data_IF_404436533987
#
_entry.id   IF_404436533987
#
_cell.length_a   1.000
_cell.length_b   1.000
_cell.length_c   1.000
_cell.angle_alpha   90.00
_cell.angle_beta   90.00
_cell.angle_gamma   90.00
#
_symmetry.space_group_name_H-M   'P 1'
#
loop_
_entity.id
_entity.type
_entity.pdbx_description
1 polymer ?
#
# COMPACT_ATOMS: atom_id res chain seq x y z
N UNK A 1 12.54 0.70 13.30
CA UNK A 1 12.18 1.80 13.01
C UNK A 1 10.76 2.19 12.65
N UNK A 2 10.83 3.85 13.46
CA UNK A 2 9.55 4.27 13.42
C UNK A 2 9.15 5.45 12.49
N UNK A 3 9.97 5.61 11.24
CA UNK A 3 9.98 6.77 10.87
C UNK A 3 9.35 6.38 9.35
N UNK A 4 8.92 5.01 9.30
CA UNK A 4 8.48 4.10 7.42
C UNK A 4 9.18 3.96 7.03
N UNK A 5 10.67 4.24 6.98
CA UNK A 5 11.31 3.51 5.70
C UNK A 5 11.41 2.59 6.00
N UNK A 6 11.58 1.67 4.54
CA UNK A 6 11.15 0.19 3.94
C UNK A 6 12.85 0.03 4.09
N UNK A 7 13.07 -1.31 5.02
CA UNK A 7 14.23 -1.51 5.06
C UNK A 7 14.49 -2.54 3.36
N UNK A 8 15.70 -2.37 2.97
CA UNK A 8 16.02 -2.72 1.39
C UNK A 8 16.71 -3.93 2.02
N UNK A 9 17.28 -4.85 0.52
CA UNK A 9 18.14 -5.79 0.99
C UNK A 9 19.91 -5.11 1.75
N UNK A 10 20.48 -6.16 2.15
CA UNK A 10 21.57 -5.85 2.99
C UNK A 10 22.66 -5.71 1.92
N UNK A 11 23.15 -4.64 1.21
CA UNK A 11 23.24 -4.46 -0.34
C UNK A 11 25.00 -5.10 -0.15
N UNK A 12 25.86 -4.34 1.13
CA UNK A 12 27.29 -4.49 1.10
C UNK A 12 27.29 -5.90 2.13
N UNK A 13 26.56 -6.31 2.33
CA UNK A 13 26.74 -7.50 3.16
C UNK A 13 27.38 -7.89 4.52
N UNK A 14 27.12 -6.94 5.41
CA UNK A 14 27.85 -6.37 6.69
C UNK A 14 26.30 -6.76 7.98
N UNK A 15 25.18 -7.18 7.29
CA UNK A 15 24.39 -7.38 8.25
C UNK A 15 23.59 -6.27 8.90
N UNK A 16 24.43 -4.74 8.87
CA UNK A 16 23.76 -3.57 9.50
C UNK A 16 22.68 -3.11 8.26
N UNK A 17 21.58 -2.04 9.04
CA UNK A 17 21.03 -1.29 8.17
C UNK A 17 21.22 0.17 7.78
N UNK A 18 22.16 0.04 6.71
CA UNK A 18 22.73 1.61 6.94
C UNK A 18 21.80 2.17 5.98
N UNK A 19 22.17 3.89 5.70
CA UNK A 19 21.29 4.56 5.65
C UNK A 19 21.20 4.77 3.67
N UNK A 20 22.05 3.77 3.32
CA UNK A 20 21.62 3.66 1.48
C UNK A 20 20.71 2.48 1.39
N UNK A 21 20.93 1.72 2.57
CA UNK A 21 19.52 0.29 2.56
C UNK A 21 18.66 0.29 3.24
N UNK A 22 17.99 2.43 3.43
CA UNK A 22 16.94 2.15 3.71
C UNK A 22 16.31 2.79 2.56
N UNK A 23 14.75 3.07 2.28
CA UNK A 23 14.08 3.86 1.08
C UNK A 23 12.88 4.18 1.60
N UNK A 24 13.67 5.59 2.45
CA UNK A 24 12.67 6.18 3.15
C UNK A 24 10.95 6.72 2.24
N UNK A 25 9.97 7.62 2.77
CA UNK A 25 8.86 7.47 2.34
C UNK A 25 8.95 8.63 1.17
N UNK A 26 10.12 9.96 1.79
CA UNK A 26 9.52 10.71 1.25
C UNK A 26 10.75 10.55 -0.51
N UNK A 27 11.62 9.48 -0.64
CA UNK A 27 12.07 8.91 -1.39
C UNK A 27 11.65 8.05 -2.93
N UNK A 28 10.09 7.44 -1.82
CA UNK A 28 9.30 6.37 -2.62
C UNK A 28 8.75 7.37 -3.26
N UNK A 29 7.79 8.49 -2.44
CA UNK A 29 7.20 9.78 -3.49
C UNK A 29 7.39 10.40 -4.25
N UNK A 30 8.92 10.75 -4.31
CA UNK A 30 10.03 11.08 -5.21
C UNK A 30 9.76 10.17 -6.79
N UNK A 31 9.59 8.77 -6.41
CA UNK A 31 10.03 7.95 -7.96
C UNK A 31 8.13 7.71 -8.11
N UNK A 32 7.25 8.18 -6.85
CA UNK A 32 6.03 7.67 -7.27
C UNK A 32 5.55 9.17 -8.37
N UNK A 33 6.18 10.07 -7.95
CA UNK A 33 6.41 11.30 -8.66
C UNK A 33 6.92 11.45 -10.21
N UNK A 34 7.65 10.60 -10.02
CA UNK A 34 8.72 10.51 -11.93
C UNK A 34 7.40 9.19 -12.48
N UNK A 35 6.44 8.64 -11.65
CA UNK A 35 5.83 7.64 -12.52
C UNK A 35 3.93 8.45 -12.19
N UNK A 36 4.26 9.79 -12.29
CA UNK A 36 3.05 10.66 -12.83
C UNK A 36 2.13 9.73 -13.93
N UNK A 37 2.49 9.35 -14.97
CA UNK A 37 2.37 9.15 -16.41
C UNK A 37 1.35 7.89 -16.05
N UNK A 38 1.34 7.20 -15.47
CA UNK A 38 0.98 5.74 -15.41
C UNK A 38 -0.31 6.00 -14.97
N UNK A 39 -1.39 4.98 -15.74
CA UNK A 39 -2.72 5.51 -15.49
C UNK A 39 -3.54 4.72 -13.54
N UNK A 40 -3.12 4.03 -13.26
CA UNK A 40 -3.38 3.73 -11.78
C UNK A 40 -1.66 2.89 -11.36
N UNK A 41 -1.60 3.50 -10.09
CA UNK A 41 0.08 2.41 -9.25
C UNK A 41 -0.88 2.29 -8.17
N UNK A 42 -0.70 0.91 -7.98
CA UNK A 42 -1.34 0.25 -6.93
C UNK A 42 -0.34 -0.11 -5.72
N UNK A 43 -0.29 0.53 -4.71
CA UNK A 43 0.48 0.11 -3.40
C UNK A 43 -0.25 -0.74 -2.50
N UNK A 44 0.35 -1.92 -2.41
CA UNK A 44 0.07 -3.02 -1.27
C UNK A 44 1.23 -2.67 -0.46
N UNK A 45 1.25 -2.36 1.12
CA UNK A 45 1.73 -1.98 2.16
C UNK A 45 1.60 -2.86 3.25
N UNK A 46 2.49 -3.29 3.50
CA UNK A 46 2.04 -5.26 4.58
C UNK A 46 3.67 -4.60 5.57
N UNK A 47 3.61 -3.26 6.27
CA UNK A 47 4.67 -2.82 7.02
C UNK A 47 3.57 -1.86 8.12
N UNK A 48 5.15 -1.82 9.17
CA UNK A 48 4.56 -0.99 10.98
C UNK A 48 4.69 0.64 10.03
N UNK A 49 4.23 1.41 10.65
CA UNK A 49 4.52 2.51 10.35
C UNK A 49 3.80 3.11 9.04
N UNK A 50 3.14 2.65 8.60
CA UNK A 50 2.93 2.84 7.06
C UNK A 50 1.67 3.67 6.39
N UNK A 51 1.46 4.43 7.23
CA UNK A 51 0.30 5.31 7.57
C UNK A 51 1.06 6.75 7.05
N UNK A 52 2.51 6.85 7.63
CA UNK A 52 3.63 8.11 7.14
C UNK A 52 3.89 8.28 5.42
N UNK A 53 4.25 7.17 4.73
CA UNK A 53 3.83 7.27 3.41
C UNK A 53 2.80 7.64 2.96
N UNK A 54 1.69 7.14 3.58
CA UNK A 54 0.25 7.35 2.74
C UNK A 54 -0.12 9.14 3.43
N UNK A 55 0.11 9.11 4.49
CA UNK A 55 0.14 11.04 4.86
C UNK A 55 1.36 11.87 3.37
N UNK A 56 2.40 11.14 3.21
CA UNK A 56 2.84 12.21 1.96
C UNK A 56 2.55 12.11 0.69
N UNK A 57 1.75 10.79 0.48
CA UNK A 57 1.40 10.91 -1.21
C UNK A 57 0.14 11.68 -0.79
N UNK A 58 -0.84 11.42 -0.24
CA UNK A 58 -1.83 12.79 0.09
C UNK A 58 -0.80 13.90 0.01
N UNK A 59 0.14 14.47 0.58
CA UNK A 59 0.59 15.93 0.89
C UNK A 59 1.34 16.23 -0.98
N UNK A 60 1.75 14.87 -1.83
CA UNK A 60 1.72 15.38 -2.82
C UNK A 60 0.80 15.59 -3.96
N UNK A 61 -0.48 15.23 -3.42
CA UNK A 61 -1.94 15.17 -4.32
C UNK A 61 -1.25 13.83 -5.69
N UNK A 62 -1.12 12.84 -5.47
CA UNK A 62 -0.76 12.09 -5.98
C UNK A 62 -1.82 10.96 -6.33
N UNK A 63 -2.80 11.73 -7.47
CA UNK A 63 -4.45 11.43 -7.64
C UNK A 63 -4.13 9.81 -8.70
N UNK A 64 -3.02 9.36 -9.14
CA UNK A 64 -2.83 7.86 -9.77
C UNK A 64 -2.69 6.87 -8.97
N UNK A 65 -2.56 7.37 -7.59
CA UNK A 65 -1.50 6.20 -6.74
C UNK A 65 -2.59 5.54 -5.83
N UNK A 66 -2.86 4.64 -5.66
CA UNK A 66 -4.47 3.79 -5.07
C UNK A 66 -3.08 3.49 -4.20
N UNK A 67 -3.29 3.24 -2.46
CA UNK A 67 -2.74 2.81 -1.32
C UNK A 67 -3.67 1.84 -0.62
N UNK A 68 -3.10 0.66 0.10
CA UNK A 68 -3.58 -0.05 1.16
C UNK A 68 -2.84 -0.17 2.15
N UNK A 69 -2.45 -0.05 3.10
CA UNK A 69 -1.62 -0.12 3.95
C UNK A 69 -1.94 -1.03 5.47
N UNK A 70 -1.12 -1.99 6.07
CA UNK A 70 -1.42 -2.67 6.99
C UNK A 70 -1.57 -1.80 8.14
N UNK A 71 -1.09 -0.66 8.43
CA UNK A 71 -0.75 -0.21 9.88
C UNK A 71 -0.93 1.73 9.17
N UNK A 72 -1.51 2.26 11.02
CA UNK A 72 -1.35 3.48 10.65
C UNK A 72 0.35 4.20 10.71
N UNK A 73 -0.10 5.45 10.96
CA UNK A 73 0.94 6.40 11.21
C UNK A 73 2.08 6.13 12.52
N UNK A 74 1.20 5.85 13.46
CA UNK A 74 1.87 5.70 15.25
C UNK A 74 1.79 3.73 15.76
N UNK A 75 1.63 3.25 14.72
CA UNK A 75 1.06 1.60 14.39
C UNK A 75 1.70 0.58 14.27
N UNK A 76 1.88 -0.84 14.53
CA UNK A 76 2.45 -1.41 13.95
C UNK A 76 1.69 -2.52 12.72
N UNK A 77 2.30 -3.51 11.98
CA UNK A 77 1.84 -4.59 11.07
C UNK A 77 1.77 -5.85 12.18
N UNK A 78 0.54 -6.28 11.73
CA UNK A 78 -0.26 -7.75 12.43
C UNK A 78 0.90 -8.74 11.89
N UNK A 79 2.07 -8.73 11.55
CA UNK A 79 3.53 -9.54 11.07
C UNK A 79 2.21 -9.85 9.33
N UNK A 80 1.98 -11.02 8.97
CA UNK A 80 1.28 -11.62 7.42
C UNK A 80 0.14 -11.51 7.59
N UNK A 81 -0.43 -11.15 8.69
CA UNK A 81 -2.34 -11.16 8.57
C UNK A 81 -3.03 -9.89 7.34
N UNK A 82 -2.07 -8.90 6.94
CA UNK A 82 -2.74 -8.22 6.07
C UNK A 82 -2.25 -8.97 4.27
N UNK A 83 -1.23 -9.26 4.33
CA UNK A 83 -0.88 -10.36 3.12
C UNK A 83 -1.91 -11.26 3.40
N UNK A 84 -1.85 -12.04 4.19
CA UNK A 84 -2.68 -13.25 3.88
C UNK A 84 -3.95 -13.06 3.73
N UNK A 85 -4.75 -12.04 4.25
CA UNK A 85 -6.11 -11.94 3.87
C UNK A 85 -6.13 -11.78 2.60
N UNK A 86 -5.08 -10.69 1.84
CA UNK A 86 -5.19 -10.52 0.18
C UNK A 86 -4.94 -11.86 -0.49
N UNK A 87 -4.15 -12.81 -0.38
CA UNK A 87 -3.70 -13.84 -1.00
C UNK A 87 -5.12 -14.95 -0.60
N UNK A 88 -5.83 -15.00 -0.08
CA UNK A 88 -6.79 -15.42 0.33
C UNK A 88 -8.26 -14.84 -0.27
N UNK A 89 -8.36 -13.87 -0.76
CA UNK A 89 -9.44 -13.20 -1.33
C UNK A 89 -9.32 -13.55 -2.73
N UNK A 90 -10.82 -13.75 -3.28
CA UNK A 90 -10.91 -14.17 -4.92
C UNK A 90 -10.12 -12.91 -5.64
N UNK A 91 -9.84 -13.50 -6.48
CA UNK A 91 -9.38 -12.02 -7.21
C UNK A 91 -10.08 -11.39 -7.87
N UNK A 92 -11.36 -11.76 -8.60
CA UNK A 92 -11.89 -11.35 -9.60
C UNK A 92 -12.65 -9.97 -8.36
N UNK A 93 -12.73 -10.05 -6.91
CA UNK A 93 -13.26 -9.44 -5.96
C UNK A 93 -12.36 -7.75 -5.77
N UNK A 94 -13.16 -6.64 -5.48
CA UNK A 94 -12.21 -5.42 -5.86
C UNK A 94 -11.38 -5.48 -4.64
N UNK A 95 -10.26 -4.78 -4.77
CA UNK A 95 -9.05 -4.66 -3.68
C UNK A 95 -9.74 -3.73 -2.34
N UNK A 96 -11.08 -2.60 -3.02
CA UNK A 96 -11.42 -1.94 -1.99
C UNK A 96 -12.41 -2.84 -0.74
N UNK A 97 -12.80 -4.27 -1.42
CA UNK A 97 -13.56 -4.84 -0.61
C UNK A 97 -12.95 -5.62 0.14
N UNK A 98 -11.67 -6.21 -0.48
CA UNK A 98 -10.80 -7.27 0.15
C UNK A 98 -10.16 -5.98 1.49
N UNK A 99 -10.13 -5.00 1.30
CA UNK A 99 -9.49 -4.16 2.38
C UNK A 99 -10.19 -3.83 3.55
N UNK A 100 -11.62 -3.37 2.79
CA UNK A 100 -12.93 -2.90 3.45
C UNK A 100 -12.89 -4.56 4.74
N UNK A 101 -12.88 -5.39 4.12
CA UNK A 101 -13.33 -6.92 5.28
C UNK A 101 -11.95 -7.15 6.25
N UNK A 102 -10.52 -6.84 5.14
CA UNK A 102 -9.26 -6.64 6.34
C UNK A 102 -9.68 -5.60 7.58
N UNK A 103 -10.09 -4.51 7.36
CA UNK A 103 -10.33 -3.31 7.84
C UNK A 103 -11.12 -4.04 9.46
N UNK A 104 -12.24 -4.74 9.27
CA UNK A 104 -12.62 -5.02 10.23
C UNK A 104 -12.15 -6.09 11.25
N UNK A 105 -10.79 -6.93 11.08
CA UNK A 105 -10.37 -8.28 11.34
C UNK A 105 -9.44 -7.11 11.92
N UNK A 106 -8.10 -6.26 11.51
CA UNK A 106 -6.88 -6.14 12.00
C UNK A 106 -7.66 -4.07 12.44
N UNK A 107 -6.86 -4.21 13.69
CA UNK A 107 -6.71 -2.91 14.52
C UNK A 107 -6.36 -1.55 14.43
N UNK A 108 -5.94 -1.69 12.83
CA UNK A 108 -5.06 -0.82 12.37
C UNK A 108 -5.45 0.69 11.97
N UNK A 109 -4.73 2.03 11.99
CA UNK A 109 -5.59 3.12 11.45
C UNK A 109 -5.56 2.86 10.02
N UNK A 110 -6.83 2.68 9.38
CA UNK A 110 -6.83 2.56 7.78
C UNK A 110 -6.96 4.23 7.36
N UNK A 111 -6.27 3.78 6.00
CA UNK A 111 -6.57 5.20 4.66
C UNK A 111 -7.33 5.09 4.11
N UNK A 112 -8.79 5.52 3.75
CA UNK A 112 -9.50 5.33 2.25
C UNK A 112 -8.48 5.79 0.96
N UNK A 113 -8.80 4.97 0.31
CA UNK A 113 -8.20 4.71 -1.13
C UNK A 113 -8.15 6.00 -1.82
N UNK A 114 -7.50 6.78 -2.30
CA UNK A 114 -7.96 7.62 -3.25
C UNK A 114 -7.84 7.52 -4.23
N UNK A 115 -9.53 8.26 -4.63
CA UNK A 115 -9.87 8.27 -6.38
C UNK A 115 -10.96 6.98 -6.29
N UNK A 116 -11.26 7.04 -7.51
CA UNK A 116 -12.13 6.04 -7.69
C UNK A 116 -11.38 4.76 -8.92
N UNK A 117 -10.13 5.54 -9.14
CA UNK A 117 -9.26 5.17 -10.22
C UNK A 117 -8.77 3.62 -9.25
N UNK A 118 -8.87 3.88 -8.00
CA UNK A 118 -8.41 2.74 -6.86
C UNK A 118 -9.50 1.58 -6.98
N UNK A 119 -11.01 2.02 -7.48
CA UNK A 119 -11.72 0.73 -7.46
C UNK A 119 -11.15 -0.18 -8.68
N UNK A 120 -10.36 -1.07 -8.38
CA UNK A 120 -9.97 -2.38 -8.94
C UNK A 120 -10.02 -3.21 -8.73
N UNK A 121 -9.62 -4.79 -9.42
CA UNK A 121 -9.57 -6.12 -9.05
C UNK A 121 -7.79 -6.25 -9.21
N UNK A 122 -7.50 -7.44 -8.64
CA UNK A 122 -6.18 -7.64 -8.59
C UNK A 122 -5.35 -7.40 -9.94
N UNK A 123 -6.25 -7.74 -10.72
CA UNK A 123 -5.26 -7.75 -12.66
C UNK A 123 -5.17 -6.45 -12.97
N UNK A 124 -6.04 -5.23 -12.41
CA UNK A 124 -5.87 -3.95 -12.00
C UNK A 124 -7.10 -3.14 -13.09
N UNK A 125 -7.85 -4.16 -13.81
CA UNK A 125 -9.60 -4.39 -14.42
C UNK A 125 -10.41 -3.77 -13.50
N UNK A 126 -11.43 -2.40 -14.03
CA UNK A 126 -12.51 -2.02 -13.07
C UNK A 126 -13.12 -2.70 -12.42
N UNK A 127 -13.83 -2.70 -11.32
CA UNK A 127 -14.35 -3.08 -10.63
C UNK A 127 -15.88 -3.65 -11.12
N UNK A 128 -16.55 -2.90 -11.69
CA UNK A 128 -17.69 -2.63 -12.89
C UNK A 128 -16.94 -3.86 -13.83
N UNK A 129 -16.42 -4.28 -14.19
CA UNK A 129 -16.37 -5.15 -15.53
C UNK A 129 -16.60 -6.84 -14.76
N UNK A 130 -16.55 -6.89 -13.38
CA UNK A 130 -17.33 -7.94 -12.99
C UNK A 130 -18.68 -8.06 -12.49
N UNK A 131 -19.29 -7.02 -12.73
CA UNK A 131 -20.35 -6.68 -11.97
C UNK A 131 -21.57 -7.33 -12.98
N UNK A 132 -21.18 -7.99 -14.32
CA UNK A 132 -22.04 -8.47 -14.98
C UNK A 132 -21.77 -9.67 -15.70
N UNK A 133 -22.61 -10.38 -14.79
CA UNK A 133 -22.78 -12.11 -15.61
C UNK A 133 -23.66 -13.06 -13.91
N UNK A 134 -24.22 -12.36 -13.68
CA UNK A 134 -25.73 -12.98 -13.17
C UNK A 134 -26.42 -12.73 -13.29
#
# INVERSE_FOLDING_TARGET
MSDGSILMWDHDGHGQAENYERYSPSEIVTSLIRCRKARLIVLLIDQSYAGILVKKIRHAKLDNVAVYAASGVDDYSDGKSFTDHFLKANASSCMYNIYSATQKIMRSTFYEPFNESGKVVMSGLPCSSYVRNF
#
